data_IF_919792815195
#
_entry.id   IF_919792815195
#
_cell.length_a   1.000
_cell.length_b   1.000
_cell.length_c   1.000
_cell.angle_alpha   90.00
_cell.angle_beta   90.00
_cell.angle_gamma   90.00
#
_symmetry.space_group_name_H-M   'P 1'
#
loop_
_entity.id
_entity.type
_entity.pdbx_description
1 polymer ?
#
# COMPACT_ATOMS: atom_id res chain seq x y z
N UNK A 1 2.96 -27.21 2.32
CA UNK A 1 4.09 -26.46 3.03
C UNK A 1 2.50 -25.16 3.31
N UNK A 2 2.47 -25.06 4.73
CA UNK A 2 1.58 -24.35 5.02
C UNK A 2 2.34 -22.57 4.80
N UNK A 3 3.13 -22.42 4.80
CA UNK A 3 4.14 -21.17 4.51
C UNK A 3 3.31 -20.30 2.99
N UNK A 4 2.84 -21.33 2.24
CA UNK A 4 2.63 -20.27 0.69
C UNK A 4 1.41 -19.99 0.92
N UNK A 5 0.30 -20.08 1.92
CA UNK A 5 -0.64 -19.21 2.56
C UNK A 5 -0.22 -17.66 3.16
N UNK A 6 0.85 -17.45 3.62
CA UNK A 6 1.28 -16.19 4.10
C UNK A 6 1.74 -15.69 2.77
N UNK A 7 2.06 -15.90 1.32
CA UNK A 7 2.17 -15.24 0.45
C UNK A 7 1.29 -14.90 -0.51
N UNK A 8 -0.01 -15.52 -0.20
CA UNK A 8 -1.11 -15.61 -1.27
C UNK A 8 -2.03 -14.46 -0.79
N UNK A 9 -1.51 -13.62 -0.12
CA UNK A 9 -2.51 -12.50 0.42
C UNK A 9 -1.26 -11.22 0.97
N UNK A 10 -0.46 -11.22 -0.31
CA UNK A 10 0.71 -9.96 0.31
C UNK A 10 -0.23 -8.79 0.83
N UNK A 11 0.73 -7.66 1.44
CA UNK A 11 0.12 -6.11 1.23
C UNK A 11 0.99 -5.30 0.16
N UNK A 12 0.23 -4.30 -0.27
CA UNK A 12 1.11 -3.65 -1.16
C UNK A 12 0.64 -2.24 -0.46
N UNK A 13 1.75 -1.08 -0.91
CA UNK A 13 1.96 0.26 -0.65
C UNK A 13 2.34 0.96 -2.11
N UNK A 14 0.96 1.51 -2.43
CA UNK A 14 1.37 1.87 -4.16
C UNK A 14 0.95 2.97 -4.21
N UNK A 15 1.83 4.14 -4.86
CA UNK A 15 1.38 5.25 -5.26
C UNK A 15 0.66 5.61 -6.56
N UNK A 16 -0.77 6.67 -6.56
CA UNK A 16 -1.28 6.21 -7.58
C UNK A 16 -1.07 7.71 -8.24
N UNK A 17 -1.19 7.73 -9.61
CA UNK A 17 -1.33 8.83 -10.49
C UNK A 17 -2.63 10.02 -9.93
N UNK A 18 -2.15 11.24 -10.64
CA UNK A 18 -3.59 12.12 -9.93
C UNK A 18 -4.57 11.98 -10.18
N UNK A 19 -5.05 11.06 -11.56
CA UNK A 19 -6.26 10.51 -11.39
C UNK A 19 -6.91 9.50 -11.01
N UNK A 20 -5.93 8.88 -10.34
CA UNK A 20 -6.48 7.74 -9.62
C UNK A 20 -6.48 6.39 -10.46
N UNK A 21 -6.26 6.32 -11.84
CA UNK A 21 -6.63 5.32 -12.90
C UNK A 21 -5.19 4.77 -12.68
N UNK A 22 -4.03 4.91 -12.67
CA UNK A 22 -2.77 3.78 -12.56
C UNK A 22 -2.32 3.88 -11.58
N UNK A 23 -1.70 2.76 -11.24
CA UNK A 23 -0.40 2.65 -10.28
C UNK A 23 1.26 3.29 -11.19
N UNK A 24 1.46 4.39 -10.52
CA UNK A 24 2.88 4.69 -11.06
C UNK A 24 4.04 4.20 -10.02
N UNK A 25 3.81 3.53 -9.11
CA UNK A 25 4.50 2.85 -8.23
C UNK A 25 4.31 1.87 -7.10
N UNK A 26 5.06 0.90 -7.44
CA UNK A 26 5.14 -0.02 -6.05
C UNK A 26 6.39 0.19 -5.12
N UNK A 27 5.72 0.95 -4.03
CA UNK A 27 6.50 1.38 -2.97
C UNK A 27 7.07 -0.10 -2.24
N UNK A 28 6.19 -1.09 -1.88
CA UNK A 28 6.60 -2.11 -1.32
C UNK A 28 5.72 -3.15 -0.88
N UNK A 29 5.72 -4.44 -1.07
CA UNK A 29 5.25 -5.45 -1.12
C UNK A 29 5.74 -6.68 -0.12
N UNK A 30 4.68 -6.87 0.80
CA UNK A 30 5.32 -7.65 1.95
C UNK A 30 4.18 -8.50 2.70
N UNK A 31 4.39 -9.46 3.38
CA UNK A 31 3.46 -10.18 4.19
C UNK A 31 3.16 -9.69 4.95
N UNK A 32 3.90 -8.83 5.78
CA UNK A 32 3.90 -8.78 7.55
C UNK A 32 3.19 -7.22 6.89
N UNK A 33 1.86 -7.34 7.73
CA UNK A 33 1.21 -5.84 7.79
C UNK A 33 1.78 -4.71 8.77
N UNK A 34 2.49 -4.64 9.38
CA UNK A 34 2.91 -4.19 10.68
C UNK A 34 4.20 -3.21 9.32
N UNK A 35 5.06 -3.95 8.96
CA UNK A 35 5.85 -3.32 7.92
C UNK A 35 4.91 -2.70 6.93
N UNK A 36 4.05 -3.32 6.37
CA UNK A 36 3.36 -2.67 5.40
C UNK A 36 3.00 -0.79 5.86
N UNK A 37 2.53 -1.22 7.43
CA UNK A 37 1.16 -0.22 7.01
C UNK A 37 2.46 1.50 7.81
N UNK A 38 3.81 0.33 8.20
CA UNK A 38 5.25 1.13 8.61
C UNK A 38 5.25 2.18 7.01
N UNK A 39 5.59 1.64 6.14
CA UNK A 39 5.86 1.67 5.00
C UNK A 39 4.75 3.25 4.21
N UNK A 40 3.28 2.73 4.45
CA UNK A 40 2.66 3.46 3.84
C UNK A 40 2.75 4.47 4.81
N UNK A 41 2.84 4.72 5.97
CA UNK A 41 2.76 5.75 6.47
C UNK A 41 4.05 6.75 6.70
N UNK A 42 5.12 6.31 6.07
CA UNK A 42 6.45 6.80 5.62
C UNK A 42 6.26 7.07 4.41
N UNK A 43 5.66 6.70 3.27
CA UNK A 43 5.34 7.06 1.64
C UNK A 43 4.51 8.57 1.69
N UNK A 44 3.57 8.20 2.15
CA UNK A 44 2.66 9.30 2.90
C UNK A 44 3.16 11.14 3.37
N UNK A 45 4.17 10.70 4.32
CA UNK A 45 5.37 11.82 4.49
C UNK A 45 5.93 12.14 3.80
N UNK A 46 6.51 11.11 2.71
CA UNK A 46 7.87 11.70 1.51
C UNK A 46 6.95 11.95 0.37
N UNK A 47 5.98 12.19 0.22
CA UNK A 47 5.01 12.17 -1.03
C UNK A 47 3.63 12.81 -0.75
N UNK A 48 3.78 13.93 -0.23
CA UNK A 48 2.88 15.17 0.35
C UNK A 48 1.98 15.26 -0.89
N UNK A 49 0.65 15.43 -0.78
CA UNK A 49 -0.37 15.58 -2.30
C UNK A 49 -0.44 14.29 -2.93
N UNK A 50 -0.02 13.41 -3.20
CA UNK A 50 -0.13 12.18 -3.68
C UNK A 50 -0.80 11.05 -3.47
N UNK A 51 -1.56 10.41 -4.00
CA UNK A 51 -2.38 9.15 -3.94
C UNK A 51 -1.33 8.20 -3.74
N UNK A 52 -1.11 7.53 -1.86
CA UNK A 52 -0.61 6.56 -1.58
C UNK A 52 -2.20 5.33 -1.02
N UNK A 53 -2.28 4.54 -1.29
CA UNK A 53 -2.78 3.26 -0.67
C UNK A 53 -2.16 2.09 -0.20
N UNK A 54 -2.69 1.21 0.69
CA UNK A 54 -2.20 0.01 1.62
C UNK A 54 -3.49 -0.83 0.82
N UNK A 55 -3.27 -2.04 0.34
CA UNK A 55 -4.15 -2.52 -0.38
C UNK A 55 -3.58 -4.13 0.27
N UNK A 56 -4.27 -5.04 0.06
CA UNK A 56 -4.40 -6.62 0.03
C UNK A 56 -4.98 -7.45 -0.56
N UNK A 57 -4.12 -7.33 -2.11
CA UNK A 57 -5.32 -7.56 -3.17
C UNK A 57 -6.38 -6.89 -3.78
N UNK A 58 -7.93 -7.03 -3.46
CA UNK A 58 -8.68 -5.69 -4.05
C UNK A 58 -8.69 -4.99 -2.63
N UNK A 59 -8.54 -5.53 -1.26
CA UNK A 59 -9.27 -4.70 -0.15
C UNK A 59 -8.11 -3.74 0.27
N UNK A 60 -9.21 -2.24 -0.12
CA UNK A 60 -8.11 -1.09 0.45
C UNK A 60 -8.13 -0.84 2.31
N UNK A 61 -7.14 -1.25 2.57
CA UNK A 61 -7.00 -1.21 3.90
C UNK A 61 -6.41 0.55 4.19
N UNK A 62 -5.85 1.25 3.75
CA UNK A 62 -5.34 2.56 4.10
C UNK A 62 -5.46 3.43 3.25
N UNK A 63 -5.94 4.66 2.77
CA UNK A 63 -5.64 5.35 1.65
C UNK A 63 -5.62 7.07 2.23
N UNK A 64 -4.18 7.03 1.44
CA UNK A 64 -3.66 8.78 1.98
C UNK A 64 -4.94 9.81 2.10
N UNK A 65 -5.81 10.07 1.25
CA UNK A 65 -6.97 11.17 0.98
C UNK A 65 -7.70 10.92 2.45
N UNK A 66 -7.65 9.98 2.70
CA UNK A 66 -8.73 9.52 4.24
C UNK A 66 -7.61 10.01 5.18
N UNK A 67 -6.41 10.08 5.91
CA UNK A 67 -5.98 10.58 6.74
C UNK A 67 -6.51 12.20 7.24
N UNK A 68 -6.16 11.81 8.19
CA UNK A 68 -6.62 13.25 8.96
C UNK A 68 -5.74 14.34 9.95
#
# INVERSE_FOLDING_TARGET
MATGRQFDLPFMVEQWDDTDSHVEELIALTGDYRVARAAFEEAVKRRPGRIVTLRQKTRLLADSRSLK
#
